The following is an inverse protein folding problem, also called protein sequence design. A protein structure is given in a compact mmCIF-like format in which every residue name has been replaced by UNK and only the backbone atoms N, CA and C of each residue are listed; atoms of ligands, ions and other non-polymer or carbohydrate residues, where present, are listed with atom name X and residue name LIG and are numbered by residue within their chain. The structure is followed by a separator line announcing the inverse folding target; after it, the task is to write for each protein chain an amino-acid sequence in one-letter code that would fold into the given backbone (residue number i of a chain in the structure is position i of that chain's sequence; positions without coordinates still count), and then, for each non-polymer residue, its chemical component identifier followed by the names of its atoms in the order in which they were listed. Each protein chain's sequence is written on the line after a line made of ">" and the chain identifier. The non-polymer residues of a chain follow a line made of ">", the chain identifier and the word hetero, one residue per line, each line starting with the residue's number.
data_IF_038539267661
#
_entry.id   IF_038539267661
#
_cell.length_a   1.000
_cell.length_b   1.000
_cell.length_c   1.000
_cell.angle_alpha   90.00
_cell.angle_beta   90.00
_cell.angle_gamma   90.00
#
_symmetry.space_group_name_H-M   'P 1'
#
loop_
_entity.id
_entity.type
_entity.pdbx_description
1 polymer ?
#
# COMPACT_ATOMS: atom_id res chain seq x y z
N UNK A 1 13.25 -1.83 -15.21
CA UNK A 1 13.01 -0.61 -14.35
C UNK A 1 11.62 -1.46 -13.26
N UNK A 2 11.06 -1.16 -12.12
CA UNK A 2 10.12 -1.68 -11.01
C UNK A 2 9.08 -0.71 -11.41
N UNK A 3 8.10 -0.70 -11.32
CA UNK A 3 6.90 0.40 -11.38
C UNK A 3 6.58 0.33 -10.32
N UNK A 4 6.69 1.83 -9.67
CA UNK A 4 6.80 2.27 -8.31
C UNK A 4 5.36 3.20 -8.11
N UNK A 5 4.41 3.05 -7.13
CA UNK A 5 3.54 3.79 -6.68
C UNK A 5 4.25 4.54 -5.13
N UNK A 6 3.92 5.84 -5.10
CA UNK A 6 4.34 6.48 -4.30
C UNK A 6 3.11 7.31 -3.58
N UNK A 7 2.91 6.92 -2.16
CA UNK A 7 2.08 7.69 -1.38
C UNK A 7 3.11 8.60 0.02
N UNK A 8 2.75 10.37 -0.46
CA UNK A 8 3.98 10.81 0.02
C UNK A 8 2.68 11.25 1.62
N UNK A 9 3.43 11.80 2.50
CA UNK A 9 2.85 12.64 3.62
C UNK A 9 2.01 13.76 3.67
N UNK A 10 2.30 14.66 1.93
CA UNK A 10 1.30 15.84 1.24
C UNK A 10 -0.06 15.40 1.18
N UNK A 11 -0.22 14.00 0.97
CA UNK A 11 -1.44 13.10 0.46
C UNK A 11 -1.32 12.84 -1.12
N UNK A 12 0.15 13.46 -1.67
CA UNK A 12 0.15 13.12 -2.92
C UNK A 12 0.19 11.80 -3.74
N UNK A 13 -0.13 11.66 -4.85
CA UNK A 13 -0.10 10.09 -5.46
C UNK A 13 1.03 10.00 -6.25
N UNK A 14 2.16 9.55 -6.35
CA UNK A 14 2.73 9.78 -8.00
C UNK A 14 3.14 8.00 -8.27
N UNK A 15 3.23 7.72 -9.87
CA UNK A 15 3.38 6.88 -10.57
C UNK A 15 4.87 7.17 -11.22
N UNK A 16 6.00 5.95 -10.71
CA UNK A 16 6.81 6.20 -12.11
C UNK A 16 6.63 4.54 -12.87
N UNK A 17 7.17 4.68 -13.75
CA UNK A 17 6.95 3.74 -15.20
C UNK A 17 5.54 3.47 -15.15
N UNK A 18 5.22 2.06 -15.68
CA UNK A 18 4.06 1.32 -16.30
C UNK A 18 3.66 0.29 -15.09
N UNK A 19 2.62 0.04 -14.55
CA UNK A 19 2.03 -1.09 -13.79
C UNK A 19 1.84 -2.24 -14.73
N UNK A 20 2.79 -3.43 -15.46
CA UNK A 20 2.27 -4.57 -16.03
C UNK A 20 1.76 -5.81 -15.18
N UNK A 21 1.13 -6.12 -15.76
CA UNK A 21 0.86 -8.02 -15.55
C UNK A 21 1.82 -8.49 -15.67
N UNK A 22 1.97 -9.53 -14.35
CA UNK A 22 3.38 -10.58 -14.47
C UNK A 22 4.32 -10.26 -14.09
N UNK A 23 4.44 -8.38 -13.90
CA UNK A 23 5.72 -7.51 -13.33
C UNK A 23 5.52 -7.17 -11.95
N UNK A 24 6.69 -7.34 -11.34
CA UNK A 24 6.62 -6.31 -10.18
C UNK A 24 5.98 -5.54 -10.26
N UNK A 25 5.49 -4.71 -8.76
CA UNK A 25 4.71 -3.47 -8.33
C UNK A 25 5.75 -3.15 -6.83
N UNK A 26 6.02 -1.95 -7.23
CA UNK A 26 6.98 -1.59 -5.26
C UNK A 26 5.68 -0.30 -5.29
N UNK A 27 5.51 -0.79 -3.31
CA UNK A 27 4.75 0.65 -2.89
C UNK A 27 5.71 1.24 -2.03
N UNK A 28 5.83 2.21 -2.21
CA UNK A 28 6.21 3.23 -1.56
C UNK A 28 5.26 4.13 -0.59
N UNK A 29 5.39 3.83 0.79
CA UNK A 29 4.57 5.05 1.71
C UNK A 29 5.44 5.47 2.82
N UNK A 30 5.29 6.81 2.80
CA UNK A 30 5.86 7.78 3.50
C UNK A 30 4.24 7.54 4.86
N UNK A 31 5.00 7.05 6.00
CA UNK A 31 4.35 6.55 7.22
C UNK A 31 3.53 7.81 7.47
N UNK A 32 4.20 9.01 7.51
CA UNK A 32 3.34 10.18 8.19
C UNK A 32 2.28 10.70 7.46
N UNK A 33 2.17 9.71 6.33
CA UNK A 33 0.52 10.48 5.78
C UNK A 33 -0.45 9.50 6.89
N UNK A 34 -0.17 8.57 7.71
CA UNK A 34 -0.88 8.18 8.52
C UNK A 34 -0.29 7.90 9.79
N UNK A 35 -0.43 8.98 10.53
CA UNK A 35 -0.25 9.59 11.62
C UNK A 35 -0.50 8.95 13.30
N UNK A 36 -1.57 8.63 12.97
CA UNK A 36 -2.62 8.08 13.90
C UNK A 36 -2.53 6.38 14.32
N UNK A 37 -2.63 5.91 15.79
CA UNK A 37 -2.69 4.37 16.02
C UNK A 37 -1.07 4.05 15.99
N UNK A 38 -0.51 4.87 16.70
CA UNK A 38 1.25 4.74 16.33
C UNK A 38 1.75 4.58 18.05
N UNK A 39 1.16 3.32 19.02
CA UNK A 39 1.55 3.39 19.98
C UNK A 39 3.24 3.00 20.32
N UNK A 40 3.57 2.88 22.05
CA UNK A 40 4.90 2.35 21.39
C UNK A 40 5.10 1.32 23.04
N UNK A 41 5.86 0.55 23.18
CA UNK A 41 6.16 -0.42 24.09
C UNK A 41 7.55 -0.22 24.35
N UNK A 42 8.09 -0.25 25.33
CA UNK A 42 9.40 -0.34 26.08
C UNK A 42 10.17 0.62 24.86
N UNK A 43 10.03 1.67 24.40
CA UNK A 43 10.42 3.37 23.59
C UNK A 43 10.71 2.56 22.13
N UNK A 44 10.28 1.44 21.59
CA UNK A 44 9.74 0.60 20.19
C UNK A 44 8.71 1.05 19.65
N UNK A 45 8.52 1.30 18.44
CA UNK A 45 7.02 1.38 18.07
C UNK A 45 6.69 0.00 18.18
N UNK A 46 5.69 0.46 19.04
CA UNK A 46 4.46 -0.81 18.24
C UNK A 46 3.08 -0.58 18.10
N UNK A 47 3.34 -0.46 16.32
CA UNK A 47 2.06 -0.49 15.71
C UNK A 47 2.87 -1.11 14.11
N UNK A 48 2.09 -0.96 12.91
CA UNK A 48 2.13 -1.48 11.83
C UNK A 48 1.52 -1.04 10.80
N UNK A 49 1.91 -0.20 10.04
CA UNK A 49 0.96 0.12 8.46
C UNK A 49 0.84 -1.04 7.26
N UNK A 50 -0.45 -1.58 7.23
CA UNK A 50 -0.23 -2.22 5.89
C UNK A 50 -0.84 -1.86 5.54
N UNK A 51 -0.96 -2.26 3.59
CA UNK A 51 -1.34 -2.61 2.03
C UNK A 51 -1.86 -3.26 2.16
N UNK A 52 -3.21 -3.03 1.59
CA UNK A 52 -4.00 -4.13 1.18
C UNK A 52 -4.32 -4.00 -0.41
N UNK A 53 -4.36 -5.24 -1.49
CA UNK A 53 -4.66 -4.56 -2.78
C UNK A 53 -5.34 -5.77 -3.17
N UNK A 54 -6.25 -5.25 -4.00
CA UNK A 54 -7.58 -6.52 -4.79
C UNK A 54 -6.99 -6.24 -6.06
N UNK A 55 -6.84 -7.01 -7.22
CA UNK A 55 -6.19 -7.14 -8.50
C UNK A 55 -7.65 -7.58 -8.81
N UNK A 56 -8.19 -6.66 -10.37
CA UNK A 56 -9.55 -7.25 -11.08
C UNK A 56 -9.12 -7.52 -12.51
N UNK A 57 -9.62 -8.90 -12.75
CA UNK A 57 -10.83 -8.81 -12.75
C UNK A 57 -11.13 -10.05 -11.70
N UNK A 58 -9.79 -10.93 -11.20
CA UNK A 58 -10.15 -11.87 -10.69
C UNK A 58 -10.55 -11.95 -9.17
N UNK A 59 -10.28 -10.48 -8.44
CA UNK A 59 -10.65 -10.29 -6.97
C UNK A 59 -9.99 -11.24 -6.00
N UNK A 60 -8.49 -11.49 -6.56
CA UNK A 60 -7.31 -11.70 -5.80
C UNK A 60 -6.65 -11.23 -5.14
N UNK A 61 -6.31 -11.10 -3.90
CA UNK A 61 -5.89 -10.05 -2.95
C UNK A 61 -4.15 -10.44 -2.34
N UNK A 62 -3.90 -9.74 -2.54
CA UNK A 62 -2.14 -9.83 -1.72
C UNK A 62 -2.24 -8.57 -0.40
N UNK A 63 -1.41 -8.94 0.69
CA UNK A 63 -1.48 -7.63 1.87
C UNK A 63 0.16 -7.70 1.94
N UNK A 64 0.37 -6.57 2.41
CA UNK A 64 1.66 -6.41 2.97
C UNK A 64 2.23 -5.34 3.84
N UNK A 65 3.53 -5.54 5.00
CA UNK A 65 3.71 -4.39 5.34
C UNK A 65 4.78 -3.31 4.96
N UNK A 66 4.27 -2.32 4.59
CA UNK A 66 4.96 -1.09 4.68
C UNK A 66 4.85 -0.12 5.52
N UNK A 67 5.05 -0.22 6.69
CA UNK A 67 5.30 0.36 8.47
C UNK A 67 5.50 -0.18 9.40
N UNK A 68 6.20 -0.13 10.01
CA UNK A 68 8.01 0.80 9.96
C UNK A 68 8.50 -0.40 9.81
N UNK A 69 9.44 -0.34 8.14
CA UNK A 69 9.81 -1.49 7.18
C UNK A 69 10.97 -0.37 7.26
N UNK A 70 12.33 -1.31 6.69
CA UNK A 70 13.37 -0.41 6.33
C UNK A 70 13.54 -0.62 4.64
N UNK A 71 12.79 -1.44 3.86
CA UNK A 71 12.50 -1.58 2.61
C UNK A 71 11.26 -1.95 2.26
N UNK A 72 11.08 -1.07 1.00
CA UNK A 72 9.52 -1.03 0.42
C UNK A 72 9.30 -2.21 0.41
N UNK A 73 7.56 -2.50 0.37
CA UNK A 73 6.71 -3.82 -0.04
C UNK A 73 7.00 -4.11 -1.56
N UNK A 74 7.50 -5.14 -2.27
CA UNK A 74 7.08 -5.09 -4.00
C UNK A 74 6.15 -6.61 -3.40
N UNK A 75 5.28 -6.58 -4.92
CA UNK A 75 4.57 -7.14 -4.73
C UNK A 75 3.91 -7.97 -6.70
N UNK A 76 3.87 -8.80 -7.21
CA UNK A 76 3.71 -9.30 -8.15
C UNK A 76 2.42 -9.54 -8.46
N UNK A 77 1.94 -8.59 -9.88
CA UNK A 77 0.76 -8.24 -10.51
C UNK A 77 0.44 -9.66 -11.20
N UNK A 78 -0.86 -10.33 -10.87
CA UNK A 78 -1.05 -11.03 -11.43
C UNK A 78 -1.37 -10.65 -12.78
N UNK A 79 -1.22 -11.70 -13.82
CA UNK A 79 -1.30 -12.19 -15.35
C UNK A 79 -2.38 -11.56 -15.77
N UNK A 80 -3.54 -11.80 -15.07
CA UNK A 80 -4.93 -10.88 -15.71
C UNK A 80 -5.39 -9.71 -15.04
N UNK A 81 -4.06 -9.38 -14.24
CA UNK A 81 -4.98 -7.97 -14.27
C UNK A 81 -5.31 -7.09 -14.32
N UNK A 82 -6.23 -5.83 -14.42
CA UNK A 82 -6.58 -5.09 -15.18
C UNK A 82 -6.07 -3.60 -14.33
N UNK A 83 -6.77 -3.78 -13.34
CA UNK A 83 -7.27 -2.87 -12.02
C UNK A 83 -6.31 -3.24 -11.04
N UNK A 84 -6.19 -2.71 -9.97
CA UNK A 84 -5.68 -2.54 -8.82
C UNK A 84 -5.86 -1.65 -7.93
N UNK A 85 -7.03 -2.32 -6.78
CA UNK A 85 -8.04 -1.56 -5.85
C UNK A 85 -6.89 -1.32 -4.87
N UNK A 86 -6.73 -0.56 -3.88
CA UNK A 86 -5.49 -0.41 -2.81
C UNK A 86 -6.14 0.39 -1.59
N UNK A 87 -5.57 -0.31 -0.47
CA UNK A 87 -5.91 0.95 0.62
C UNK A 87 -5.27 0.87 1.46
N UNK A 88 -4.93 1.21 2.91
CA UNK A 88 -3.73 0.95 3.99
C UNK A 88 -4.68 0.96 5.88
N UNK A 89 -4.24 0.28 6.58
CA UNK A 89 -3.93 0.34 7.39
C UNK A 89 -3.30 0.36 8.55
N UNK A 90 -3.59 1.30 9.71
CA UNK A 90 -2.25 1.27 10.99
C UNK A 90 -3.31 0.82 12.03
N UNK A 91 -2.12 -0.14 12.08
CA UNK A 91 -2.76 -1.02 13.73
C UNK A 91 -1.93 -1.04 14.93
N UNK A 92 -2.30 -0.56 16.49
CA UNK A 92 -1.11 -0.83 17.52
C UNK A 92 -1.44 -1.39 18.04
N UNK A 93 -0.65 -1.69 18.68
CA UNK A 93 -0.69 -3.11 20.32
C UNK A 93 -2.33 -2.32 21.40
N UNK A 94 -2.53 -1.20 21.28
CA UNK A 94 -4.27 -0.85 21.67
C UNK A 94 -5.39 -1.72 21.50
N UNK A 95 -5.05 -1.75 20.50
CA UNK A 95 -6.43 -2.12 19.54
C UNK A 95 -6.84 -0.60 19.06
N UNK A 96 -5.93 0.50 18.65
CA UNK A 96 -6.29 1.25 17.78
C UNK A 96 -6.33 0.79 16.24
N UNK A 97 -6.65 1.74 15.61
CA UNK A 97 -7.04 1.40 14.24
C UNK A 97 -7.10 2.69 13.09
N UNK A 98 -6.27 3.02 11.93
CA UNK A 98 -6.74 4.20 11.50
C UNK A 98 -6.50 4.14 9.80
N UNK A 99 -7.15 4.24 9.21
CA UNK A 99 -7.22 3.80 7.54
C UNK A 99 -7.00 5.34 6.72
N UNK A 100 -5.86 4.75 5.84
CA UNK A 100 -6.00 5.53 4.25
C UNK A 100 -6.72 4.90 3.27
N UNK A 101 -7.88 5.01 2.93
CA UNK A 101 -8.68 4.51 1.64
C UNK A 101 -9.44 5.43 1.48
N UNK A 102 -8.86 6.81 0.84
CA UNK A 102 -9.14 7.61 -0.15
C UNK A 102 -10.96 7.97 0.65
N UNK A 103 -11.03 8.17 1.25
CA UNK A 103 -12.54 8.75 2.54
C UNK A 103 -12.83 7.11 2.03
N UNK A 104 -12.38 5.80 1.99
CA UNK A 104 -13.81 5.03 1.73
C UNK A 104 -13.93 4.36 0.20
N UNK A 105 -12.86 5.29 -0.59
CA UNK A 105 -13.36 4.93 -1.98
C UNK A 105 -12.25 4.59 -2.82
N UNK A 106 -10.95 3.82 -1.95
CA UNK A 106 -9.80 3.13 -2.19
C UNK A 106 -8.89 3.85 -3.29
N UNK A 107 -7.69 3.65 -3.06
CA UNK A 107 -6.98 3.71 -4.38
C UNK A 107 -7.05 2.64 -5.76
N UNK A 108 -6.62 3.42 -6.99
CA UNK A 108 -7.42 2.99 -7.94
C UNK A 108 -6.02 3.14 -9.01
N UNK A 109 -5.36 1.77 -9.51
CA UNK A 109 -4.52 1.83 -10.30
C UNK A 109 -4.68 1.10 -11.45
N UNK A 110 -4.29 1.85 -12.87
CA UNK A 110 -4.38 0.83 -14.06
C UNK A 110 -3.03 -0.29 -14.37
N UNK A 111 -3.97 -1.43 -14.83
CA UNK A 111 -2.94 -1.92 -15.24
C UNK A 111 -2.42 -1.70 -16.94
N UNK A 112 -1.56 -1.49 -17.30
CA UNK A 112 -0.67 -1.44 -18.90
C UNK A 112 -1.64 -2.25 -19.35
N UNK A 113 -2.17 -2.60 -20.67
CA UNK A 113 -1.99 -2.99 -21.60
C UNK A 113 -0.99 -3.22 -22.46
N UNK A 114 -0.70 -4.50 -22.67
CA UNK A 114 0.47 -4.59 -23.64
C UNK A 114 0.45 -4.05 -25.05
#
# INVERSE_FOLDING_TARGET
>A
MVATVHFSSDWSQRQDGDIRAGEPLRIEYDPDRLPHCRSYRYGQPSWSIAAYLCFHPSGQEQSGRVAPVSEPWEVTVPNDAKKIELWFNNTDQTGCTAWDSRYGQNYWLEVASE
#
